data_IF_681731639349
#
_entry.id   IF_681731639349
#
_cell.length_a   1.000
_cell.length_b   1.000
_cell.length_c   1.000
_cell.angle_alpha   90.00
_cell.angle_beta   90.00
_cell.angle_gamma   90.00
#
_symmetry.space_group_name_H-M   'P 1'
#
loop_
_entity.id
_entity.type
_entity.pdbx_description
1 polymer ?
#
# COMPACT_ATOMS: atom_id res chain seq x y z
N UNK A 1 -21.25 15.94 31.72
CA UNK A 1 -19.48 15.18 31.19
C UNK A 1 -19.00 15.94 30.83
N UNK A 2 -17.65 15.96 30.48
CA UNK A 2 -17.06 16.83 29.63
C UNK A 2 -16.55 16.95 28.35
N UNK A 3 -16.84 17.95 27.51
CA UNK A 3 -16.57 17.69 26.30
C UNK A 3 -15.00 17.54 25.23
N UNK A 4 -13.91 17.50 26.41
CA UNK A 4 -12.91 17.27 26.82
C UNK A 4 -12.99 15.75 26.78
N UNK A 5 -13.59 14.46 27.32
CA UNK A 5 -13.45 13.60 27.86
C UNK A 5 -14.13 12.82 26.76
N UNK A 6 -15.20 13.03 25.51
CA UNK A 6 -15.88 12.67 24.52
C UNK A 6 -14.78 12.92 23.44
N UNK A 7 -14.01 14.18 22.88
CA UNK A 7 -13.13 14.58 22.08
C UNK A 7 -12.15 13.59 22.09
N UNK A 8 -11.51 12.92 23.52
CA UNK A 8 -10.35 12.32 23.92
C UNK A 8 -10.79 10.52 23.33
N UNK A 9 -12.23 10.17 23.64
CA UNK A 9 -12.16 8.76 22.83
C UNK A 9 -12.58 9.13 21.91
N UNK A 10 -12.86 9.92 21.25
CA UNK A 10 -12.85 9.92 19.22
C UNK A 10 -11.65 10.09 18.60
N UNK A 11 -10.33 10.59 19.30
CA UNK A 11 -9.29 10.84 19.31
C UNK A 11 -8.69 9.20 18.97
N UNK A 12 -9.02 8.32 20.10
CA UNK A 12 -8.75 7.09 20.43
C UNK A 12 -8.80 6.28 19.25
N UNK A 13 -10.67 6.45 19.07
CA UNK A 13 -11.24 5.66 17.76
C UNK A 13 -10.64 5.59 16.49
N UNK A 14 -9.78 7.61 16.01
CA UNK A 14 -9.29 7.74 14.94
C UNK A 14 -8.38 7.08 14.57
N UNK A 15 -7.46 6.94 15.80
CA UNK A 15 -5.66 6.41 16.09
C UNK A 15 -5.95 5.11 16.05
N UNK A 16 -6.81 4.43 16.18
CA UNK A 16 -6.98 3.10 15.78
C UNK A 16 -7.20 3.18 14.57
N UNK A 17 -8.32 3.33 13.67
CA UNK A 17 -8.35 3.26 12.11
C UNK A 17 -7.56 4.04 11.55
N UNK A 18 -6.35 4.65 11.77
CA UNK A 18 -5.34 5.31 11.24
C UNK A 18 -4.54 3.96 10.94
N UNK A 19 -3.88 3.21 12.13
CA UNK A 19 -3.16 2.37 12.58
C UNK A 19 -3.86 1.50 11.61
N UNK A 20 -5.23 0.63 11.47
CA UNK A 20 -5.12 -0.28 10.63
C UNK A 20 -5.27 0.39 9.23
N UNK A 21 -5.55 1.27 8.81
CA UNK A 21 -5.09 1.87 7.74
C UNK A 21 -3.79 1.51 7.00
N UNK A 22 -3.30 1.67 7.96
CA UNK A 22 -1.51 1.80 7.79
C UNK A 22 -1.00 0.00 8.01
N UNK A 23 -1.93 -0.56 8.44
CA UNK A 23 -1.48 -2.27 8.61
C UNK A 23 -2.09 -2.53 7.04
N UNK A 24 -3.08 -1.76 6.06
CA UNK A 24 -3.54 -2.26 5.39
C UNK A 24 -2.62 -1.92 4.01
N UNK A 25 -2.38 -0.79 4.12
CA UNK A 25 -1.02 -0.73 2.94
C UNK A 25 0.70 -1.31 3.50
N UNK A 26 0.63 -2.20 4.17
CA UNK A 26 1.60 -3.22 4.84
C UNK A 26 1.47 -4.17 4.26
N UNK A 27 0.28 -4.62 4.49
CA UNK A 27 -0.63 -6.32 3.39
C UNK A 27 -0.04 -5.73 1.77
N UNK A 28 -0.91 -4.41 1.68
CA UNK A 28 -1.02 -3.99 -0.22
C UNK A 28 0.38 -4.48 -0.40
N UNK A 29 1.19 -3.76 0.02
CA UNK A 29 3.04 -3.60 -0.72
C UNK A 29 3.48 -5.28 -0.61
N UNK A 30 3.12 -5.55 0.36
CA UNK A 30 3.53 -7.44 0.69
C UNK A 30 2.78 -8.08 -0.84
N UNK A 31 1.24 -7.95 -0.84
CA UNK A 31 0.65 -8.39 -1.83
C UNK A 31 1.32 -8.26 -3.28
N UNK A 32 1.80 -6.64 -3.20
CA UNK A 32 2.68 -6.17 -4.58
C UNK A 32 4.07 -6.82 -4.61
N UNK A 33 4.43 -7.21 -4.27
CA UNK A 33 6.03 -7.97 -3.92
C UNK A 33 5.31 -9.24 -4.65
N UNK A 34 4.78 -10.10 -3.74
CA UNK A 34 4.53 -11.53 -4.53
C UNK A 34 3.91 -11.04 -5.71
N UNK A 35 2.94 -10.08 -6.33
CA UNK A 35 2.49 -11.18 -7.48
C UNK A 35 3.78 -9.83 -8.82
N UNK A 36 4.51 -9.36 -8.08
CA UNK A 36 6.03 -8.90 -8.99
C UNK A 36 7.02 -10.10 -9.31
N UNK A 37 6.84 -10.78 -7.87
CA UNK A 37 7.84 -12.54 -7.94
C UNK A 37 6.80 -13.26 -9.13
N UNK A 38 5.75 -13.53 -9.15
CA UNK A 38 5.01 -14.07 -9.63
C UNK A 38 5.31 -14.01 -11.62
N UNK A 39 5.31 -12.30 -11.66
CA UNK A 39 5.47 -12.04 -13.24
C UNK A 39 7.00 -12.11 -13.58
N UNK A 40 7.57 -12.45 -12.75
CA UNK A 40 9.32 -12.52 -12.87
C UNK A 40 9.59 -13.83 -13.01
N UNK A 41 8.60 -14.94 -12.43
CA UNK A 41 8.71 -16.50 -12.21
C UNK A 41 8.15 -16.69 -13.68
N UNK A 42 6.58 -15.99 -14.23
CA UNK A 42 6.57 -16.22 -15.68
C UNK A 42 7.23 -15.80 -17.05
N UNK A 43 8.22 -14.75 -16.51
CA UNK A 43 9.10 -14.66 -17.78
C UNK A 43 10.03 -15.52 -17.54
N UNK A 44 10.70 -16.00 -16.78
CA UNK A 44 11.75 -17.37 -16.66
C UNK A 44 11.17 -18.21 -17.01
N UNK A 45 10.07 -19.02 -16.85
CA UNK A 45 9.32 -19.84 -17.33
C UNK A 45 9.59 -19.66 -19.20
N UNK A 46 8.32 -18.44 -19.83
CA UNK A 46 8.95 -18.21 -21.15
C UNK A 46 10.42 -18.94 -21.55
N UNK A 47 11.22 -17.97 -21.06
CA UNK A 47 12.81 -17.98 -21.85
C UNK A 47 13.32 -19.40 -21.71
N UNK A 48 12.62 -20.21 -20.75
CA UNK A 48 13.13 -21.72 -19.98
C UNK A 48 12.42 -22.72 -21.21
N UNK A 49 11.12 -22.41 -21.67
CA UNK A 49 10.47 -22.65 -22.55
C UNK A 49 11.08 -22.41 -24.35
N UNK A 50 11.23 -21.12 -24.61
CA UNK A 50 12.12 -20.75 -25.89
C UNK A 50 13.51 -21.55 -25.66
N UNK A 51 14.55 -21.89 -24.48
CA UNK A 51 16.02 -22.17 -24.84
C UNK A 51 15.42 -23.74 -24.86
N UNK A 52 14.68 -24.00 -24.63
CA UNK A 52 14.30 -25.59 -24.32
C UNK A 52 13.58 -25.98 -26.38
N UNK A 53 12.47 -25.20 -26.97
CA UNK A 53 12.34 -24.94 -28.30
C UNK A 53 13.95 -25.35 -28.75
N UNK A 54 14.46 -24.15 -28.96
CA UNK A 54 15.62 -23.66 -29.44
C UNK A 54 16.63 -25.12 -29.40
N UNK A 55 16.83 -25.88 -28.55
CA UNK A 55 17.34 -27.02 -28.78
C UNK A 55 17.11 -28.05 -28.89
N UNK A 56 15.75 -28.19 -29.13
CA UNK A 56 14.89 -29.45 -29.45
C UNK A 56 14.97 -29.31 -30.92
N UNK A 57 14.95 -28.01 -31.78
CA UNK A 57 14.92 -27.57 -33.11
C UNK A 57 16.53 -28.23 -33.61
N UNK A 58 17.79 -27.93 -32.72
CA UNK A 58 19.14 -27.96 -33.15
C UNK A 58 18.90 -29.40 -33.37
N UNK A 59 18.62 -30.20 -32.31
CA UNK A 59 18.91 -31.47 -32.44
C UNK A 59 18.02 -32.29 -33.66
N UNK A 60 16.96 -31.78 -33.94
CA UNK A 60 16.19 -31.94 -34.97
C UNK A 60 16.98 -32.12 -36.05
N UNK A 61 17.14 -30.66 -36.76
CA UNK A 61 17.86 -30.20 -37.85
C UNK A 61 19.38 -30.92 -37.98
N UNK A 62 20.16 -31.55 -36.92
CA UNK A 62 21.66 -31.92 -36.91
C UNK A 62 20.86 -33.63 -37.46
N UNK A 63 20.27 -34.38 -36.59
CA UNK A 63 19.63 -35.49 -37.01
C UNK A 63 19.08 -35.92 -38.41
N UNK A 64 18.32 -34.39 -39.18
CA UNK A 64 17.94 -34.68 -40.42
C UNK A 64 19.37 -33.98 -41.73
N UNK A 65 20.45 -33.92 -40.84
CA UNK A 65 21.50 -33.47 -41.89
C UNK A 65 21.25 -32.29 -42.64
N UNK A 66 20.56 -31.41 -42.11
CA UNK A 66 20.28 -30.16 -42.66
C UNK A 66 21.20 -29.09 -41.91
N UNK A 67 21.40 -28.52 -43.08
CA UNK A 67 21.89 -26.96 -42.42
C UNK A 67 21.96 -26.28 -41.68
N UNK A 68 22.30 -26.31 -40.20
CA UNK A 68 21.69 -25.34 -39.49
C UNK A 68 21.91 -23.85 -39.75
N UNK A 69 21.32 -23.23 -40.21
CA UNK A 69 20.96 -21.98 -39.98
C UNK A 69 21.98 -20.71 -39.65
N UNK A 70 22.37 -19.64 -39.80
CA UNK A 70 23.45 -18.87 -39.41
C UNK A 70 23.08 -18.11 -37.99
N UNK A 71 22.99 -18.64 -37.12
CA UNK A 71 23.02 -17.86 -35.38
C UNK A 71 22.33 -16.65 -35.78
N UNK A 72 20.81 -16.36 -35.39
CA UNK A 72 19.89 -15.22 -35.44
C UNK A 72 18.56 -15.71 -35.94
N UNK A 73 18.65 -16.50 -36.93
CA UNK A 73 17.41 -16.88 -37.96
C UNK A 73 16.63 -18.00 -37.33
N UNK A 74 16.68 -18.53 -36.21
CA UNK A 74 15.95 -19.92 -35.87
C UNK A 74 14.54 -19.44 -34.91
N UNK A 75 14.88 -17.87 -34.49
CA UNK A 75 13.80 -17.31 -34.00
C UNK A 75 12.63 -16.33 -34.86
N UNK A 76 13.10 -16.93 -36.32
CA UNK A 76 11.53 -16.63 -37.21
C UNK A 76 10.98 -17.39 -38.20
N UNK A 77 10.80 -18.96 -37.62
CA UNK A 77 10.38 -20.07 -38.07
C UNK A 77 10.07 -21.14 -37.26
N UNK A 78 9.17 -20.49 -36.49
CA UNK A 78 8.61 -21.32 -35.24
C UNK A 78 7.49 -22.42 -35.96
N UNK A 79 7.07 -21.78 -37.19
CA UNK A 79 6.03 -22.89 -37.82
C UNK A 79 6.45 -24.20 -38.22
N UNK A 80 7.29 -24.83 -37.85
CA UNK A 80 8.13 -25.99 -38.49
C UNK A 80 7.77 -27.33 -37.10
N UNK A 81 7.04 -26.79 -36.17
CA UNK A 81 6.89 -27.85 -35.04
C UNK A 81 5.51 -27.73 -34.72
N UNK A 82 4.80 -26.45 -34.76
CA UNK A 82 3.43 -26.00 -34.21
C UNK A 82 2.59 -26.47 -33.09
N UNK A 83 3.78 -27.55 -32.50
CA UNK A 83 3.09 -27.91 -30.95
C UNK A 83 3.48 -27.08 -29.61
N UNK A 84 4.75 -26.26 -30.10
CA UNK A 84 6.01 -25.18 -29.54
C UNK A 84 4.84 -24.31 -29.22
N UNK A 85 3.62 -23.92 -30.12
CA UNK A 85 3.15 -22.50 -30.20
C UNK A 85 2.29 -22.63 -29.04
N UNK A 86 1.82 -23.60 -29.19
CA UNK A 86 0.55 -23.87 -27.80
C UNK A 86 0.86 -23.61 -26.32
N UNK A 87 2.02 -24.46 -26.04
CA UNK A 87 2.22 -23.96 -25.02
C UNK A 87 3.71 -22.82 -24.48
N UNK A 88 3.66 -21.92 -25.34
CA UNK A 88 4.32 -20.84 -25.58
C UNK A 88 2.89 -19.59 -25.15
N UNK A 89 2.10 -19.85 -25.80
CA UNK A 89 1.03 -19.07 -25.90
C UNK A 89 -0.06 -19.32 -24.91
N UNK A 90 0.18 -20.65 -24.37
CA UNK A 90 -0.40 -20.73 -22.75
C UNK A 90 0.57 -19.88 -21.83
N UNK A 91 1.61 -19.98 -21.34
CA UNK A 91 2.59 -19.53 -21.23
C UNK A 91 2.80 -17.93 -20.96
N UNK A 92 2.84 -17.38 -22.43
CA UNK A 92 2.45 -15.93 -22.41
C UNK A 92 1.01 -15.51 -21.89
N UNK A 93 -0.12 -16.24 -22.11
CA UNK A 93 -1.39 -15.73 -21.49
C UNK A 93 -1.08 -16.26 -19.88
N UNK A 94 -0.24 -16.72 -19.16
CA UNK A 94 -0.33 -16.76 -17.59
C UNK A 94 0.74 -15.72 -17.34
N UNK A 95 1.19 -15.15 -18.33
CA UNK A 95 2.33 -14.10 -17.67
C UNK A 95 1.43 -12.83 -17.92
N UNK A 96 0.22 -12.86 -19.20
CA UNK A 96 -0.44 -11.26 -19.31
C UNK A 96 -1.48 -11.55 -17.94
N UNK A 97 -2.09 -12.65 -17.60
CA UNK A 97 -3.19 -12.74 -16.24
C UNK A 97 -1.86 -12.29 -14.69
N UNK A 98 -0.83 -13.18 -14.74
CA UNK A 98 -0.31 -12.27 -13.34
C UNK A 98 0.06 -10.97 -13.52
N UNK A 99 0.39 -10.35 -14.63
CA UNK A 99 0.70 -8.84 -15.49
C UNK A 99 -0.67 -7.95 -14.58
N UNK A 100 -1.60 -8.68 -15.33
CA UNK A 100 -3.51 -7.73 -14.31
C UNK A 100 -3.19 -8.05 -13.25
N UNK A 101 -3.13 -8.77 -12.30
CA UNK A 101 -2.82 -9.18 -11.03
C UNK A 101 -1.61 -8.03 -10.42
N UNK A 102 -1.00 -7.54 -11.11
CA UNK A 102 0.26 -6.88 -10.57
C UNK A 102 -0.27 -5.41 -10.64
N UNK A 103 -1.06 -5.25 -12.15
CA UNK A 103 -1.78 -3.87 -11.88
C UNK A 103 -2.41 -3.60 -11.37
N UNK A 104 -3.46 -4.37 -10.78
CA UNK A 104 -4.49 -5.04 -9.93
C UNK A 104 -3.97 -4.18 -7.86
N UNK A 105 -2.86 -5.05 -7.99
CA UNK A 105 -2.31 -4.69 -6.95
C UNK A 105 -1.37 -3.63 -6.60
N UNK A 106 -1.35 -3.07 -7.42
CA UNK A 106 -0.65 -1.45 -7.49
C UNK A 106 -1.56 -0.51 -7.49
N UNK A 107 -2.82 -0.65 -7.91
CA UNK A 107 -3.97 0.33 -7.75
C UNK A 107 -4.25 -0.07 -6.27
N UNK A 108 -4.59 -1.41 -5.70
CA UNK A 108 -5.19 -1.35 -4.22
C UNK A 108 -3.80 -0.46 -3.58
N UNK A 109 -2.21 -0.64 -3.15
CA UNK A 109 -1.75 -0.25 -2.50
C UNK A 109 -1.69 1.09 -2.60
N UNK A 110 -1.86 2.31 -4.24
CA UNK A 110 -2.20 3.42 -4.08
C UNK A 110 -3.52 3.93 -3.17
N UNK A 111 -4.63 2.85 -3.39
CA UNK A 111 -5.96 3.59 -2.90
C UNK A 111 -5.31 3.32 -1.08
N UNK A 112 -5.12 2.17 -0.70
CA UNK A 112 -4.52 1.95 0.86
C UNK A 112 -3.87 3.40 1.34
N UNK A 113 -3.25 3.75 0.51
CA UNK A 113 -1.81 5.21 0.73
C UNK A 113 -2.38 5.96 1.19
N UNK A 114 -3.60 6.54 -0.06
CA UNK A 114 -4.47 7.59 0.12
C UNK A 114 -5.55 7.51 0.92
N UNK A 115 -5.50 6.46 1.46
CA UNK A 115 -7.02 6.44 2.52
C UNK A 115 -5.99 6.42 4.00
N UNK A 116 -5.21 5.63 4.42
CA UNK A 116 -4.14 6.24 5.11
C UNK A 116 -3.54 7.47 5.18
N UNK A 117 -3.33 8.30 4.42
CA UNK A 117 -3.08 9.71 4.46
C UNK A 117 -4.28 10.78 4.84
N UNK A 118 -5.12 10.39 4.30
CA UNK A 118 -6.49 10.71 4.74
C UNK A 118 -7.11 10.78 6.47
N UNK A 119 -7.25 8.98 6.49
CA UNK A 119 -7.27 9.15 8.49
C UNK A 119 -6.35 9.83 9.13
N UNK A 120 -4.87 9.38 8.61
CA UNK A 120 -3.82 10.66 9.34
C UNK A 120 -4.19 11.94 9.62
N UNK A 121 -4.88 12.29 8.40
CA UNK A 121 -4.92 14.17 8.60
C UNK A 121 -6.24 14.00 9.57
N UNK A 122 -7.47 13.35 8.92
CA UNK A 122 -8.49 13.45 10.10
C UNK A 122 -8.29 13.32 11.88
N UNK A 123 -7.12 12.21 11.87
CA UNK A 123 -6.56 12.31 13.21
C UNK A 123 -6.35 13.42 13.86
N UNK A 124 -4.90 14.21 12.89
CA UNK A 124 -3.96 14.95 13.79
C UNK A 124 -4.98 16.40 13.94
N UNK A 125 -6.33 16.98 12.84
CA UNK A 125 -6.81 17.95 12.76
C UNK A 125 -8.01 18.20 13.90
N UNK A 126 -8.51 16.43 14.94
CA UNK A 126 -9.08 15.72 15.41
C UNK A 126 -8.08 16.48 17.36
N UNK A 127 -6.93 15.80 16.91
CA UNK A 127 -5.68 16.06 17.93
C UNK A 127 -5.63 17.62 18.27
N UNK A 128 -5.86 18.84 17.39
CA UNK A 128 -5.54 20.13 17.44
C UNK A 128 -6.47 20.62 17.80
N UNK A 129 -7.89 20.13 17.72
CA UNK A 129 -9.11 20.90 18.30
C UNK A 129 -8.85 20.25 19.77
N UNK A 130 -8.66 18.70 19.72
CA UNK A 130 -8.93 18.78 21.69
C UNK A 130 -7.82 19.44 22.68
N UNK A 131 -6.34 19.42 21.79
CA UNK A 131 -5.21 19.71 22.56
C UNK A 131 -6.08 21.86 22.63
N UNK A 132 -6.28 22.71 21.60
CA UNK A 132 -7.08 23.83 21.73
C UNK A 132 -7.87 23.83 22.65
N UNK A 133 -9.22 23.32 22.73
CA UNK A 133 -10.16 22.68 24.14
C UNK A 133 -9.48 22.61 25.29
N UNK A 134 -8.40 22.14 25.71
CA UNK A 134 -7.88 21.15 26.85
C UNK A 134 -7.03 23.24 27.11
N UNK A 135 -6.44 23.92 26.37
CA UNK A 135 -5.81 24.83 26.69
C UNK A 135 -6.74 26.31 27.29
N UNK A 136 -8.11 25.89 26.52
CA UNK A 136 -9.64 26.85 26.62
C UNK A 136 -9.88 26.67 28.14
N UNK A 137 -10.01 24.78 28.34
CA UNK A 137 -10.84 24.57 29.42
C UNK A 137 -9.89 25.12 30.58
N UNK A 138 -8.23 24.61 30.84
CA UNK A 138 -7.30 25.45 31.68
C UNK A 138 -7.12 26.81 31.53
N UNK A 139 -7.03 27.91 30.85
CA UNK A 139 -7.41 29.37 31.03
C UNK A 139 -8.64 29.64 31.86
N UNK A 140 -9.65 28.71 31.24
CA UNK A 140 -11.02 28.98 32.10
C UNK A 140 -10.63 29.05 33.20
N UNK A 141 -10.01 27.74 33.72
CA UNK A 141 -10.16 27.24 35.34
C UNK A 141 -8.98 28.31 36.52
N UNK A 142 -8.30 28.57 35.68
CA UNK A 142 -7.00 29.89 35.90
C UNK A 142 -7.58 31.27 36.45
N UNK A 143 -8.92 31.57 35.63
CA UNK A 143 -9.63 32.66 35.14
C UNK A 143 -10.61 32.64 36.57
N UNK A 144 -11.32 31.67 36.69
CA UNK A 144 -12.06 31.30 37.57
C UNK A 144 -11.44 31.48 38.97
N UNK A 145 -9.82 30.64 39.41
CA UNK A 145 -9.24 30.93 40.46
C UNK A 145 -9.10 32.37 40.49
N UNK A 146 -8.64 33.23 39.65
CA UNK A 146 -8.05 34.33 39.83
C UNK A 146 -9.18 35.00 40.08
N UNK A 147 -10.30 35.00 39.54
CA UNK A 147 -11.55 35.80 39.61
C UNK A 147 -11.90 35.62 41.80
N UNK A 148 -12.51 34.42 42.01
CA UNK A 148 -12.29 33.65 43.40
C UNK A 148 -11.08 34.46 44.39
N UNK A 149 -9.83 34.52 44.04
CA UNK A 149 -8.81 35.22 45.34
C UNK A 149 -9.19 37.13 44.93
N UNK A 150 -9.86 37.33 43.55
CA UNK A 150 -10.04 38.79 43.46
C UNK A 150 -11.10 39.25 44.43
N UNK A 151 -12.27 38.32 44.46
CA UNK A 151 -13.60 38.34 45.68
C UNK A 151 -13.26 38.07 47.02
N UNK A 152 -12.39 37.30 47.36
CA UNK A 152 -11.53 36.93 48.54
C UNK A 152 -10.89 38.42 49.18
N UNK A 153 -10.40 39.07 48.53
CA UNK A 153 -9.21 40.21 48.73
C UNK A 153 -9.94 41.14 48.99
N UNK A 154 -11.37 41.77 47.92
CA UNK A 154 -12.03 42.48 48.34
C UNK A 154 -13.02 42.58 49.35
N UNK A 155 -13.74 41.81 49.91
CA UNK A 155 -14.26 41.30 50.71
C UNK A 155 -13.39 41.27 52.01
N UNK A 156 -12.30 40.92 52.42
CA UNK A 156 -11.30 41.41 53.27
C UNK A 156 -11.54 42.70 53.58
N UNK A 157 -10.99 43.46 52.80
CA UNK A 157 -10.84 44.97 52.51
C UNK A 157 -12.10 45.59 52.99
N UNK A 158 -13.30 45.26 52.70
CA UNK A 158 -14.80 45.96 52.87
C UNK A 158 -15.19 45.73 55.27
N UNK A 159 -14.53 44.14 54.99
CA UNK A 159 -14.40 44.03 56.40
C UNK A 159 -13.44 45.14 57.68
N UNK A 160 -12.69 45.62 56.96
CA UNK A 160 -11.71 46.53 57.70
C UNK A 160 -12.27 47.64 57.80
N UNK A 161 -12.96 48.00 57.19
CA UNK A 161 -13.11 49.35 57.14
C UNK A 161 -14.59 49.77 58.58
#
# INVERSE_FOLDING_TARGET
>A
MSGASDLGKLLALRSLREERAKAAVSVAAARLRDASRAVSDAEVAIERHEHETDRQEQRFLEAMQIKPLPSGEFGRRHELLGVSDQRREALIGEREKTSTVLDDCERELAAAQAEWRHRLFERDRLAEAESRLRTADQARAEAVVEQEAEEMSADRVRMSC
#
